data_IF_187330157160
#
_entry.id   IF_187330157160
#
_cell.length_a   1.000
_cell.length_b   1.000
_cell.length_c   1.000
_cell.angle_alpha   90.00
_cell.angle_beta   90.00
_cell.angle_gamma   90.00
#
_symmetry.space_group_name_H-M   'P 1'
#
loop_
_entity.id
_entity.type
_entity.pdbx_description
1 polymer ?
#
# COMPACT_ATOMS: atom_id res chain seq x y z
N UNK A 1 -10.73 1.21 -11.92
CA UNK A 1 -9.60 1.63 -11.25
C UNK A 1 -9.64 2.41 -9.98
N UNK A 2 -9.08 1.75 -8.70
CA UNK A 2 -8.58 2.37 -7.55
C UNK A 2 -7.22 3.14 -7.16
N UNK A 3 -7.19 3.91 -6.23
CA UNK A 3 -6.07 4.58 -6.06
C UNK A 3 -5.05 3.35 -5.56
N UNK A 4 -5.64 2.36 -5.19
CA UNK A 4 -4.54 1.58 -4.33
C UNK A 4 -4.01 0.71 -5.73
N UNK A 5 -4.55 0.19 -6.99
CA UNK A 5 -4.52 -0.36 -7.86
C UNK A 5 -3.52 0.53 -8.87
N UNK A 6 -3.55 1.29 -8.88
CA UNK A 6 -2.57 2.37 -9.66
C UNK A 6 -1.07 2.80 -8.90
N UNK A 7 -1.20 2.87 -7.15
CA UNK A 7 -0.28 3.00 -6.74
C UNK A 7 0.12 1.52 -6.65
N UNK A 8 -0.40 0.11 -6.59
CA UNK A 8 0.42 -0.86 -7.00
C UNK A 8 1.22 -0.78 -8.47
N UNK A 9 0.39 -0.64 -9.30
CA UNK A 9 1.17 -0.86 -10.52
C UNK A 9 2.40 0.12 -10.49
N UNK A 10 2.48 1.59 -10.20
CA UNK A 10 3.70 2.18 -9.95
C UNK A 10 4.76 1.88 -9.32
N UNK A 11 3.91 1.33 -8.18
CA UNK A 11 5.24 0.65 -6.66
C UNK A 11 5.60 -0.44 -7.48
N UNK A 12 4.91 -1.77 -8.39
CA UNK A 12 5.51 -2.64 -8.99
C UNK A 12 6.67 -2.79 -10.24
N UNK A 13 6.42 -1.23 -10.49
CA UNK A 13 7.24 -1.30 -11.99
C UNK A 13 9.10 -1.10 -12.00
N UNK A 14 9.12 -0.79 -10.45
CA UNK A 14 10.78 -0.55 -9.80
C UNK A 14 11.05 -1.74 -8.78
N UNK A 15 10.47 -3.05 -8.88
CA UNK A 15 10.72 -4.54 -8.21
C UNK A 15 11.64 -4.81 -9.09
N UNK A 16 12.23 -5.17 -8.94
CA UNK A 16 13.45 -6.18 -9.81
C UNK A 16 13.13 -7.64 -8.99
N UNK A 17 12.59 -8.54 -9.84
CA UNK A 17 12.30 -9.88 -9.68
C UNK A 17 13.85 -10.53 -8.92
N UNK A 18 14.00 -11.04 -7.69
CA UNK A 18 14.73 -11.80 -6.73
C UNK A 18 14.54 -13.48 -6.65
N UNK A 19 15.30 -13.80 -6.66
CA UNK A 19 15.36 -15.45 -6.29
C UNK A 19 15.58 -15.58 -4.86
N UNK A 20 14.46 -16.35 -3.89
CA UNK A 20 14.75 -16.64 -2.36
C UNK A 20 14.85 -18.09 -2.74
N UNK A 21 15.46 -18.77 -2.41
CA UNK A 21 15.30 -20.44 -1.63
C UNK A 21 15.17 -21.29 -3.29
N UNK A 22 15.42 -20.64 -4.52
CA UNK A 22 14.60 -21.54 -5.47
C UNK A 22 13.23 -21.15 -5.94
N UNK A 23 13.01 -20.06 -5.07
CA UNK A 23 11.60 -19.45 -5.27
C UNK A 23 11.78 -17.99 -6.28
N UNK A 24 11.08 -17.91 -7.70
CA UNK A 24 11.25 -16.54 -7.64
C UNK A 24 9.88 -15.53 -7.20
N UNK A 25 10.52 -14.29 -6.04
CA UNK A 25 9.86 -13.41 -5.75
C UNK A 25 9.33 -12.79 -6.64
N UNK A 26 7.81 -12.12 -6.28
CA UNK A 26 6.97 -11.73 -7.62
C UNK A 26 6.60 -10.09 -6.30
N UNK A 27 6.41 -9.12 -7.13
CA UNK A 27 5.29 -8.04 -6.14
C UNK A 27 3.84 -8.83 -6.02
N UNK A 28 3.16 -8.74 -5.21
CA UNK A 28 1.97 -9.35 -4.92
C UNK A 28 1.05 -7.65 -4.85
N UNK A 29 0.03 -7.98 -4.95
CA UNK A 29 -1.09 -6.98 -4.81
C UNK A 29 -2.06 -7.02 -3.11
N UNK A 30 -1.93 -8.48 -2.80
CA UNK A 30 -2.58 -8.44 -1.45
C UNK A 30 -1.70 -8.08 -0.74
N UNK A 31 -0.17 -8.21 -0.59
CA UNK A 31 0.64 -8.17 0.36
C UNK A 31 1.00 -6.63 0.21
N UNK A 32 0.65 -6.01 -1.05
CA UNK A 32 0.71 -4.27 -1.23
C UNK A 32 -0.33 -3.52 -0.26
N UNK A 33 -1.28 -4.20 -0.56
CA UNK A 33 -2.44 -3.68 0.40
C UNK A 33 -2.11 -3.56 2.12
N UNK A 34 -2.07 -4.92 2.19
CA UNK A 34 -1.41 -5.17 3.68
C UNK A 34 -0.59 -4.08 4.33
N UNK A 35 0.42 -3.62 3.61
CA UNK A 35 1.15 -2.31 3.74
C UNK A 35 0.65 -1.17 3.94
N UNK A 36 -0.04 -0.87 2.78
CA UNK A 36 -0.81 0.00 2.64
C UNK A 36 -1.59 0.57 4.39
N UNK A 37 -2.55 -0.79 4.39
CA UNK A 37 -3.36 -0.91 5.81
C UNK A 37 -2.57 -0.44 6.83
N UNK A 38 -1.07 -1.16 7.69
CA UNK A 38 -0.19 -0.80 7.81
C UNK A 38 0.44 0.76 8.41
N UNK A 39 0.41 1.49 6.71
CA UNK A 39 0.69 2.42 6.91
C UNK A 39 -0.12 3.17 7.28
N UNK A 40 -1.71 3.50 6.91
CA UNK A 40 -2.73 3.85 7.66
C UNK A 40 -3.04 3.74 9.04
N UNK A 41 -2.25 3.38 9.92
CA UNK A 41 -2.53 3.12 11.00
C UNK A 41 -3.19 2.00 11.61
N UNK A 42 -3.90 0.99 10.49
CA UNK A 42 -4.61 -0.17 10.92
C UNK A 42 -3.94 -1.12 11.38
N UNK A 43 -3.21 -1.87 12.10
CA UNK A 43 -2.51 -2.56 12.69
C UNK A 43 -2.69 -3.19 14.21
N UNK A 44 -1.98 -4.12 14.36
CA UNK A 44 -2.14 -4.87 15.44
C UNK A 44 -0.41 -5.36 15.60
N UNK A 45 0.56 -5.51 16.98
CA UNK A 45 1.60 -6.32 16.89
C UNK A 45 1.07 -7.70 17.25
N UNK A 46 1.74 -8.57 16.77
CA UNK A 46 1.89 -10.40 16.85
C UNK A 46 3.33 -10.68 16.99
N UNK A 47 3.55 -12.12 17.63
CA UNK A 47 4.49 -12.90 17.80
C UNK A 47 4.79 -13.72 16.34
N UNK A 48 5.38 -14.18 15.73
CA UNK A 48 5.81 -15.57 14.87
C UNK A 48 6.30 -16.71 16.09
N UNK A 49 5.72 -17.40 15.50
CA UNK A 49 6.28 -19.15 16.01
C UNK A 49 8.04 -18.84 17.22
N UNK A 50 8.73 -18.05 16.16
CA UNK A 50 10.11 -18.21 16.50
C UNK A 50 10.52 -16.76 17.68
N UNK A 51 9.47 -16.41 18.03
CA UNK A 51 9.39 -15.12 18.88
C UNK A 51 9.53 -13.56 18.65
N UNK A 52 9.91 -13.51 16.98
CA UNK A 52 9.86 -12.88 16.57
C UNK A 52 8.78 -11.65 16.78
N UNK A 53 9.65 -10.46 17.08
CA UNK A 53 8.29 -9.44 16.45
C UNK A 53 7.57 -8.71 15.68
N UNK A 54 6.11 -8.98 14.87
CA UNK A 54 5.88 -7.91 14.20
C UNK A 54 4.12 -7.26 14.27
N UNK A 55 3.99 -6.93 13.10
CA UNK A 55 2.63 -5.93 13.17
C UNK A 55 1.92 -6.92 11.64
N UNK A 56 0.86 -6.74 11.71
CA UNK A 56 -0.04 -7.41 10.99
C UNK A 56 -1.30 -6.48 10.73
N UNK A 57 -1.74 -6.55 9.83
CA UNK A 57 -2.72 -5.57 9.27
C UNK A 57 -3.86 -5.89 9.60
N UNK A 58 -4.93 -5.12 10.27
CA UNK A 58 -6.01 -5.34 10.66
C UNK A 58 -6.88 -5.66 8.89
N UNK A 59 -7.97 -6.52 9.84
CA UNK A 59 -8.77 -6.99 8.42
C UNK A 59 -9.71 -6.09 8.32
N UNK A 60 -9.82 -5.31 7.75
CA UNK A 60 -10.68 -4.27 7.44
C UNK A 60 -11.80 -4.22 6.05
N UNK A 61 -12.93 -4.75 6.42
CA UNK A 61 -14.34 -5.20 5.88
C UNK A 61 -15.01 -3.83 5.34
N UNK A 62 -14.29 -3.10 4.50
CA UNK A 62 -14.79 -2.07 3.87
C UNK A 62 -15.71 -1.99 3.48
N UNK A 63 -16.43 -3.05 2.61
CA UNK A 63 -18.47 -3.24 2.64
C UNK A 63 -19.35 -3.25 3.75
N UNK A 64 -18.87 -2.94 5.00
CA UNK A 64 -19.39 -2.71 6.37
C UNK A 64 -18.97 -1.86 7.04
N UNK A 65 -17.68 -1.10 6.54
CA UNK A 65 -17.76 0.08 7.52
C UNK A 65 -18.55 1.46 6.86
N UNK A 66 -19.02 2.67 7.91
CA UNK A 66 -19.75 3.43 7.64
C UNK A 66 -18.98 4.35 6.53
N UNK A 67 -19.32 5.31 5.93
CA UNK A 67 -19.60 6.41 5.15
C UNK A 67 -18.36 7.36 5.45
N UNK A 68 -18.39 7.34 7.22
CA UNK A 68 -17.48 8.25 7.56
C UNK A 68 -16.50 7.63 8.03
N UNK A 69 -15.85 6.04 8.68
CA UNK A 69 -15.18 5.47 8.57
C UNK A 69 -14.14 4.92 7.60
N UNK A 70 -15.13 4.86 6.20
CA UNK A 70 -14.63 4.52 4.93
C UNK A 70 -13.86 5.80 4.38
N UNK A 71 -14.48 6.87 4.59
CA UNK A 71 -13.45 8.31 3.70
C UNK A 71 -12.58 8.37 4.77
N UNK A 72 -12.06 8.32 6.22
CA UNK A 72 -11.63 8.30 7.11
C UNK A 72 -9.82 7.30 6.44
N UNK A 73 -10.40 6.08 6.15
CA UNK A 73 -9.45 5.51 6.20
C UNK A 73 -8.94 5.69 4.39
N UNK A 74 -10.06 5.69 3.98
CA UNK A 74 -9.59 6.17 2.02
C UNK A 74 -8.54 7.28 2.52
N UNK A 75 -8.85 8.60 3.33
CA UNK A 75 -7.70 9.76 3.08
C UNK A 75 -6.30 9.15 3.57
N UNK A 76 -6.28 8.13 4.94
CA UNK A 76 -4.98 7.95 5.24
C UNK A 76 -4.48 7.14 4.32
N UNK A 77 -4.83 6.48 3.62
CA UNK A 77 -4.72 5.29 2.41
C UNK A 77 -3.69 5.87 1.36
N UNK A 78 -4.56 7.30 1.11
CA UNK A 78 -3.81 8.17 0.47
C UNK A 78 -2.91 8.88 0.69
N UNK A 79 -2.50 9.37 2.22
CA UNK A 79 -1.43 10.06 2.70
C UNK A 79 -0.30 8.94 2.54
N UNK A 80 -0.88 7.58 2.81
CA UNK A 80 0.45 6.67 2.73
C UNK A 80 1.04 6.39 1.66
N UNK A 81 0.54 6.38 0.22
CA UNK A 81 0.73 6.36 -0.95
C UNK A 81 1.23 7.62 -1.56
N UNK A 82 1.06 8.72 -1.24
CA UNK A 82 2.16 9.68 -1.20
C UNK A 82 3.60 10.06 -0.26
N UNK A 83 3.22 9.22 0.72
CA UNK A 83 4.57 9.56 1.18
C UNK A 83 5.37 8.44 0.98
N UNK A 84 5.50 7.59 0.92
CA UNK A 84 5.99 5.85 1.05
C UNK A 84 5.89 5.31 -0.14
N UNK A 85 5.29 5.40 -1.21
CA UNK A 85 5.13 5.09 -2.35
C UNK A 85 5.72 5.95 -3.43
N UNK A 86 5.26 6.88 -3.52
CA UNK A 86 5.88 7.90 -4.79
C UNK A 86 6.95 8.42 -5.11
N UNK A 87 7.15 8.44 -3.56
CA UNK A 87 9.07 9.17 -3.60
C UNK A 87 10.21 8.11 -3.68
N UNK A 88 9.84 6.94 -3.17
CA UNK A 88 10.61 5.67 -3.42
C UNK A 88 11.25 5.77 -4.62
N UNK A 89 10.27 6.29 -5.69
CA UNK A 89 10.76 5.60 -7.18
C UNK A 89 11.31 6.80 -8.13
N UNK A 90 11.86 7.62 -7.18
CA UNK A 90 12.88 9.02 -7.52
C UNK A 90 11.75 9.55 -9.05
N UNK A 91 10.47 9.55 -8.74
CA UNK A 91 9.36 10.15 -9.82
C UNK A 91 10.37 11.71 -10.09
N UNK A 92 10.20 12.05 -11.57
CA UNK A 92 10.31 13.33 -11.55
C UNK A 92 9.22 14.19 -11.12
N UNK A 93 9.60 15.55 -10.92
CA UNK A 93 8.16 16.15 -10.27
C UNK A 93 7.13 16.22 -11.40
N UNK A 94 7.53 15.85 -12.67
CA UNK A 94 6.03 16.49 -13.75
C UNK A 94 5.72 14.96 -13.20
N UNK A 95 6.27 13.84 -13.41
CA UNK A 95 5.65 12.65 -13.35
C UNK A 95 4.77 12.02 -12.06
N UNK A 96 5.27 12.86 -11.20
CA UNK A 96 4.71 12.34 -9.49
C UNK A 96 3.82 13.42 -9.77
N UNK A 97 3.74 14.28 -10.29
CA UNK A 97 2.18 15.60 -10.27
C UNK A 97 1.41 14.53 -11.01
N UNK A 98 1.38 14.40 -12.07
CA UNK A 98 0.20 13.55 -13.08
C UNK A 98 -0.02 12.11 -12.32
N UNK A 99 1.03 11.94 -11.01
CA UNK A 99 0.63 10.83 -10.71
C UNK A 99 -0.45 10.83 -9.40
N UNK A 100 0.07 12.06 -8.94
CA UNK A 100 -1.04 12.30 -7.69
C UNK A 100 -2.23 12.78 -8.01
N UNK A 101 -2.25 13.58 -9.57
CA UNK A 101 -3.62 14.19 -9.93
C UNK A 101 -4.67 12.45 -10.44
N UNK A 102 -3.76 11.61 -11.05
CA UNK A 102 -4.91 10.58 -11.37
C UNK A 102 -5.29 9.65 -9.82
N UNK A 103 -3.95 10.05 -9.00
CA UNK A 103 -4.54 8.82 -7.47
C UNK A 103 -5.28 9.96 -6.75
N UNK A 104 -5.33 11.01 -6.88
CA UNK A 104 -6.90 12.09 -6.58
C UNK A 104 -8.03 12.10 -7.53
N UNK A 105 -8.26 11.71 -8.65
CA UNK A 105 -9.29 12.01 -9.92
C UNK A 105 -10.04 9.97 -8.99
N UNK A 106 -9.46 9.27 -8.74
CA UNK A 106 -10.07 8.18 -7.77
C UNK A 106 -10.78 8.32 -6.82
N UNK A 107 -9.93 9.27 -5.72
CA UNK A 107 -10.43 9.41 -4.60
C UNK A 107 -11.35 10.07 -4.09
#
# INVERSE_FOLDING_TARGET
>A
MDARSIAYDIWSDGMEPIEYRGQRVQPVFDKFRKDLTILAGYWHPVFNIDGTFKVEADSLAWATMSEETFAELYSKTIDAILAKVLPRHGLKREALAHHVDRVLEFA
#
